data_IF_367309027388
#
_entry.id   IF_367309027388
#
_cell.length_a   1.000
_cell.length_b   1.000
_cell.length_c   1.000
_cell.angle_alpha   90.00
_cell.angle_beta   90.00
_cell.angle_gamma   90.00
#
_symmetry.space_group_name_H-M   'P 1'
#
loop_
_entity.id
_entity.type
_entity.pdbx_description
1 polymer ?
#
# COMPACT_ATOMS: atom_id res chain seq x y z
N UNK A 1 3.06 -48.70 18.71
CA UNK A 1 3.48 -49.65 17.92
C UNK A 1 3.36 -49.27 16.54
N UNK A 2 4.25 -48.92 15.85
CA UNK A 2 4.77 -48.74 14.50
C UNK A 2 4.22 -49.92 13.48
N UNK A 3 3.72 -49.56 12.44
CA UNK A 3 3.31 -50.44 11.25
C UNK A 3 4.24 -49.81 10.25
N UNK A 4 5.79 -50.22 9.83
CA UNK A 4 6.14 -50.49 8.92
C UNK A 4 5.27 -51.10 7.35
N UNK A 5 5.22 -49.78 6.36
CA UNK A 5 5.01 -50.92 4.95
C UNK A 5 6.44 -49.94 3.74
N UNK A 6 7.12 -51.23 3.73
CA UNK A 6 8.22 -50.51 3.47
C UNK A 6 8.09 -51.22 1.55
N UNK A 7 8.49 -50.15 0.51
CA UNK A 7 8.49 -51.00 -0.76
C UNK A 7 9.95 -50.17 -1.42
N UNK A 8 11.06 -51.06 -1.47
CA UNK A 8 12.18 -51.28 -2.34
C UNK A 8 12.07 -51.46 -3.71
N UNK A 9 12.69 -50.75 -4.78
CA UNK A 9 14.10 -50.96 -5.78
C UNK A 9 13.99 -49.97 -6.63
N UNK A 10 15.35 -49.36 -7.00
CA UNK A 10 16.74 -49.98 -7.22
C UNK A 10 17.18 -49.83 -8.52
N UNK A 11 18.15 -48.79 -8.56
CA UNK A 11 19.29 -48.61 -9.59
C UNK A 11 18.80 -48.64 -11.51
N UNK A 12 19.06 -47.60 -11.65
CA UNK A 12 20.70 -47.71 -13.21
C UNK A 12 21.59 -46.96 -12.94
N UNK A 13 22.98 -46.78 -12.60
CA UNK A 13 23.85 -46.29 -12.93
C UNK A 13 24.35 -46.81 -14.39
N UNK A 14 25.46 -45.94 -14.21
CA UNK A 14 27.06 -46.29 -15.32
C UNK A 14 26.88 -45.73 -16.93
N UNK A 15 27.82 -44.94 -17.13
CA UNK A 15 28.68 -44.27 -16.88
C UNK A 15 29.92 -43.85 -18.38
N UNK A 16 30.60 -42.58 -18.29
CA UNK A 16 31.93 -41.95 -18.47
C UNK A 16 31.90 -42.20 -20.14
N UNK A 17 32.34 -40.75 -20.48
CA UNK A 17 34.01 -41.07 -21.19
C UNK A 17 34.69 -39.32 -21.22
N UNK A 18 36.01 -39.45 -20.82
CA UNK A 18 36.71 -38.51 -20.95
C UNK A 18 36.76 -37.37 -22.17
N UNK A 19 37.44 -35.90 -21.38
CA UNK A 19 38.39 -35.47 -21.88
C UNK A 19 38.58 -34.42 -23.04
N UNK A 20 38.64 -32.94 -23.38
CA UNK A 20 39.45 -32.42 -23.77
C UNK A 20 40.25 -30.70 -23.41
N UNK A 21 41.27 -30.58 -23.41
CA UNK A 21 41.74 -28.96 -22.93
C UNK A 21 41.62 -28.06 -24.54
N UNK A 22 41.04 -26.84 -23.90
CA UNK A 22 41.28 -26.02 -25.01
C UNK A 22 40.90 -24.32 -24.51
N UNK A 23 41.42 -23.41 -24.16
CA UNK A 23 41.33 -22.02 -24.52
C UNK A 23 40.86 -20.99 -23.01
N UNK A 24 40.99 -19.71 -22.87
CA UNK A 24 40.18 -18.76 -22.54
C UNK A 24 39.30 -17.70 -23.55
N UNK A 25 37.99 -17.99 -23.23
CA UNK A 25 37.42 -16.60 -23.96
C UNK A 25 36.77 -16.10 -23.22
N UNK A 26 36.11 -14.46 -23.49
CA UNK A 26 36.44 -13.14 -23.23
C UNK A 26 34.84 -13.52 -22.09
N UNK A 27 34.16 -12.88 -21.11
CA UNK A 27 33.19 -11.83 -20.84
C UNK A 27 32.02 -12.19 -21.12
N UNK A 28 31.58 -13.50 -19.84
CA UNK A 28 30.40 -12.83 -19.64
C UNK A 28 29.59 -11.66 -19.43
N UNK A 29 28.24 -11.72 -20.44
CA UNK A 29 27.46 -10.40 -20.61
C UNK A 29 27.18 -10.53 -19.30
N UNK A 30 27.44 -9.14 -18.29
CA UNK A 30 26.50 -9.16 -17.58
C UNK A 30 25.04 -9.06 -17.54
N UNK A 31 24.40 -9.88 -16.85
CA UNK A 31 23.06 -9.38 -16.99
C UNK A 31 22.46 -7.62 -17.02
N UNK A 32 22.42 -7.41 -18.13
CA UNK A 32 21.74 -6.23 -18.09
C UNK A 32 20.46 -6.15 -17.41
N UNK A 33 20.35 -5.35 -16.21
CA UNK A 33 19.67 -5.38 -15.49
C UNK A 33 18.22 -4.50 -16.41
N UNK A 34 16.86 -5.51 -16.57
CA UNK A 34 16.17 -4.53 -17.80
C UNK A 34 15.36 -4.16 -16.38
N UNK A 35 15.61 -2.48 -16.49
CA UNK A 35 14.95 -1.57 -15.77
C UNK A 35 13.13 -1.57 -16.67
N UNK A 36 12.98 -1.82 -15.65
CA UNK A 36 11.17 -2.03 -15.70
C UNK A 36 10.55 -0.42 -15.24
N UNK A 37 10.37 0.07 -16.85
CA UNK A 37 9.68 1.65 -16.90
C UNK A 37 8.21 0.99 -16.42
N UNK A 38 8.25 1.55 -14.61
CA UNK A 38 6.59 1.45 -14.48
C UNK A 38 5.87 3.03 -15.35
N UNK A 39 4.53 2.44 -15.84
CA UNK A 39 3.78 3.64 -16.68
C UNK A 39 3.50 4.47 -15.56
N UNK A 40 2.92 6.17 -15.93
CA UNK A 40 1.91 6.33 -15.14
C UNK A 40 0.77 5.84 -14.73
N UNK A 41 0.49 6.77 -13.82
CA UNK A 41 -1.17 6.43 -13.23
C UNK A 41 -1.86 7.39 -14.23
N UNK A 42 -3.56 6.65 -14.61
CA UNK A 42 -3.94 7.68 -15.40
C UNK A 42 -5.55 7.75 -15.01
N UNK A 43 -5.85 7.60 -13.19
CA UNK A 43 -7.04 7.48 -12.74
C UNK A 43 -7.31 8.82 -11.98
N UNK A 44 -8.41 8.67 -11.29
CA UNK A 44 -8.56 10.17 -10.15
C UNK A 44 -9.12 8.74 -8.92
N UNK A 45 -9.25 8.98 -7.66
CA UNK A 45 -9.27 8.38 -6.27
C UNK A 45 -10.47 9.01 -5.97
N UNK A 46 -11.66 8.20 -5.64
CA UNK A 46 -12.56 8.58 -4.66
C UNK A 46 -12.55 9.20 -3.66
N UNK A 47 -13.37 10.16 -3.81
CA UNK A 47 -12.97 10.85 -2.11
C UNK A 47 -14.46 10.97 -1.58
N UNK A 48 -14.33 10.38 -0.20
CA UNK A 48 -15.54 10.79 0.94
C UNK A 48 -16.20 11.56 0.70
N UNK A 49 -17.61 11.87 1.10
CA UNK A 49 -18.16 12.96 1.01
C UNK A 49 -18.35 13.31 2.53
N UNK A 50 -17.96 14.57 3.02
CA UNK A 50 -18.56 14.67 4.49
C UNK A 50 -17.59 16.07 4.65
N UNK A 51 -17.43 16.31 6.00
CA UNK A 51 -16.85 17.97 6.40
C UNK A 51 -15.58 18.56 6.07
N UNK A 52 -14.92 17.64 5.35
CA UNK A 52 -13.60 18.18 5.10
C UNK A 52 -13.48 17.94 3.49
N UNK A 53 -12.50 19.15 2.81
CA UNK A 53 -12.47 19.14 1.33
C UNK A 53 -11.51 18.38 1.20
N UNK A 54 -11.15 17.96 -0.18
CA UNK A 54 -10.55 17.47 -0.75
C UNK A 54 -9.15 18.47 -0.90
N UNK A 55 -7.80 18.04 -0.62
CA UNK A 55 -7.02 18.88 -0.41
C UNK A 55 -6.23 19.44 -2.19
N UNK A 56 -6.21 20.44 -1.72
CA UNK A 56 -5.44 20.70 -3.08
C UNK A 56 -4.23 20.35 -3.87
N UNK A 57 -4.34 20.28 -5.15
CA UNK A 57 -3.22 19.04 -5.88
C UNK A 57 -1.83 20.19 -5.48
N UNK A 58 -0.41 20.14 -4.94
CA UNK A 58 0.42 20.86 -5.10
C UNK A 58 1.03 21.48 -6.38
N UNK A 59 1.05 22.51 -6.70
CA UNK A 59 1.90 23.69 -7.37
C UNK A 59 3.01 22.70 -8.60
N UNK A 60 3.61 22.33 -6.98
CA UNK A 60 5.11 21.45 -7.52
C UNK A 60 5.09 20.40 -7.16
N UNK A 61 5.51 19.48 -7.44
CA UNK A 61 5.34 18.17 -7.29
C UNK A 61 6.87 17.76 -6.93
N UNK A 62 6.87 17.22 -5.56
CA UNK A 62 8.80 16.82 -4.97
C UNK A 62 8.34 15.82 -4.15
N UNK A 63 8.85 15.05 -3.07
CA UNK A 63 8.95 14.31 -2.43
C UNK A 63 8.30 14.67 -1.21
N UNK A 64 8.60 15.72 -0.64
CA UNK A 64 7.66 16.49 0.62
C UNK A 64 6.12 16.90 0.42
N UNK A 65 5.90 17.45 -1.17
CA UNK A 65 4.51 18.28 -1.11
C UNK A 65 3.79 16.97 -1.43
N UNK A 66 4.30 15.57 -2.38
CA UNK A 66 3.97 14.51 -2.76
C UNK A 66 3.10 13.52 -1.10
N UNK A 67 4.38 13.93 -0.31
CA UNK A 67 3.66 13.35 1.84
C UNK A 67 2.82 13.64 1.77
N UNK A 68 2.78 15.16 1.80
CA UNK A 68 1.50 15.87 2.29
C UNK A 68 0.27 16.23 1.88
N UNK A 69 0.60 15.95 0.41
CA UNK A 69 -0.56 15.70 -0.37
C UNK A 69 -1.24 14.37 -0.17
N UNK A 70 -1.07 13.42 -0.29
CA UNK A 70 -1.03 12.20 -0.01
C UNK A 70 -1.58 11.91 1.78
N UNK A 71 -0.83 12.27 2.46
CA UNK A 71 -1.23 12.42 3.97
C UNK A 71 -3.04 12.95 4.26
N UNK A 72 -2.95 14.32 3.65
CA UNK A 72 -4.19 15.00 4.06
C UNK A 72 -5.18 14.79 3.00
N UNK A 73 -4.91 13.68 1.73
CA UNK A 73 -5.76 12.88 0.96
C UNK A 73 -6.55 11.82 1.66
N UNK A 74 -5.50 11.24 2.10
CA UNK A 74 -6.21 9.65 2.81
C UNK A 74 -6.50 10.35 4.14
N UNK A 75 -6.28 11.08 4.91
CA UNK A 75 -6.36 11.66 6.60
C UNK A 75 -7.99 12.01 5.71
N UNK A 76 -7.81 13.04 5.36
CA UNK A 76 -9.45 13.86 4.74
C UNK A 76 -10.52 12.90 4.48
N UNK A 77 -10.36 11.50 3.22
CA UNK A 77 -11.25 10.96 2.82
C UNK A 77 -11.53 10.18 3.95
N UNK A 78 -10.74 9.42 5.04
CA UNK A 78 -10.96 8.33 5.92
C UNK A 78 -11.78 9.09 6.95
N UNK A 79 -11.45 10.03 7.48
CA UNK A 79 -12.42 10.92 8.24
C UNK A 79 -13.59 11.49 7.81
N UNK A 80 -13.70 11.73 6.31
CA UNK A 80 -15.24 12.09 6.00
C UNK A 80 -16.01 10.28 5.63
N UNK A 81 -15.40 9.63 5.29
CA UNK A 81 -16.10 8.28 5.60
C UNK A 81 -16.34 7.32 6.81
N UNK A 82 -15.79 8.22 7.98
CA UNK A 82 -16.11 7.82 9.47
C UNK A 82 -17.56 9.03 10.38
N UNK A 83 -17.56 9.92 9.52
CA UNK A 83 -18.45 10.86 9.78
C UNK A 83 -19.82 10.93 9.81
N UNK A 84 -20.39 10.84 10.77
CA UNK A 84 -21.80 10.45 11.11
C UNK A 84 -22.72 11.45 11.69
N UNK A 85 -22.53 12.52 11.92
CA UNK A 85 -22.80 13.65 11.72
C UNK A 85 -22.33 14.85 13.03
N UNK A 86 -23.36 15.56 13.69
CA UNK A 86 -23.29 16.26 15.14
C UNK A 86 -23.11 15.01 15.73
N UNK A 87 -22.39 15.24 16.80
CA UNK A 87 -21.43 14.57 18.04
C UNK A 87 -21.29 13.26 17.17
N UNK A 88 -20.43 13.00 16.29
CA UNK A 88 -19.13 11.57 15.92
C UNK A 88 -17.88 12.51 16.38
N UNK A 89 -17.72 11.07 17.46
CA UNK A 89 -16.47 11.16 18.43
C UNK A 89 -15.41 10.37 17.56
N UNK A 90 -14.29 10.55 17.18
CA UNK A 90 -13.64 10.18 16.24
C UNK A 90 -12.09 9.70 16.27
N UNK A 91 -11.16 8.44 16.81
CA UNK A 91 -9.97 8.15 16.48
C UNK A 91 -9.90 8.31 15.37
N UNK A 92 -8.68 9.19 14.85
CA UNK A 92 -7.85 8.48 13.43
C UNK A 92 -6.16 9.13 13.48
N UNK A 93 -5.34 8.55 13.03
CA UNK A 93 -3.82 8.38 13.08
C UNK A 93 -4.17 7.82 11.80
N UNK A 94 -2.93 8.61 11.02
CA UNK A 94 -2.29 7.99 10.14
C UNK A 94 -1.30 8.24 9.82
N UNK A 95 0.32 7.54 8.82
CA UNK A 95 1.64 7.70 9.49
C UNK A 95 1.53 7.26 7.58
N UNK A 96 2.68 8.12 6.92
CA UNK A 96 3.34 8.06 5.37
C UNK A 96 4.44 7.15 5.97
N UNK A 97 4.22 5.98 5.16
CA UNK A 97 5.43 5.00 5.87
C UNK A 97 6.75 4.88 4.88
N UNK A 98 6.29 5.03 3.43
CA UNK A 98 7.85 5.40 2.42
C UNK A 98 7.19 5.94 1.27
N UNK A 99 7.74 6.98 0.80
CA UNK A 99 7.87 7.83 -0.49
C UNK A 99 9.18 7.43 -1.42
N UNK A 100 8.72 6.89 -2.46
CA UNK A 100 9.39 6.61 -3.61
C UNK A 100 9.32 7.14 -5.06
N UNK A 101 10.32 7.97 -5.40
CA UNK A 101 10.34 8.53 -6.65
C UNK A 101 10.47 7.43 -7.90
N UNK A 102 9.25 8.08 -8.98
CA UNK A 102 9.38 7.32 -10.18
C UNK A 102 9.82 8.49 -11.14
N UNK A 103 10.03 7.95 -12.19
CA UNK A 103 10.54 9.03 -14.12
C UNK A 103 9.15 9.85 -14.26
N UNK A 104 7.84 9.42 -13.66
CA UNK A 104 6.75 9.98 -14.17
C UNK A 104 6.26 11.26 -12.84
N UNK A 105 6.42 10.78 -11.39
CA UNK A 105 6.13 11.55 -9.97
C UNK A 105 6.32 10.74 -8.81
N UNK A 106 5.21 9.94 -8.18
CA UNK A 106 6.18 9.33 -6.67
C UNK A 106 5.17 8.63 -6.07
N UNK A 107 5.62 7.34 -5.73
CA UNK A 107 4.87 6.26 -5.10
C UNK A 107 4.99 6.73 -3.66
N UNK A 108 3.85 6.82 -3.04
CA UNK A 108 3.61 7.34 -1.08
C UNK A 108 3.24 6.03 -0.85
N UNK A 109 3.13 5.31 -0.16
CA UNK A 109 2.43 4.13 0.73
C UNK A 109 2.26 5.01 2.03
N UNK A 110 0.71 5.27 2.28
CA UNK A 110 0.40 5.52 3.54
C UNK A 110 -0.27 4.18 4.67
N UNK A 111 -0.09 4.63 5.95
CA UNK A 111 -1.18 3.50 6.94
C UNK A 111 -2.16 4.22 7.64
N UNK A 112 -3.55 4.22 7.49
CA UNK A 112 -4.10 4.95 8.56
C UNK A 112 -4.98 4.14 9.41
N UNK A 113 -5.43 4.16 10.76
CA UNK A 113 -6.11 3.31 11.75
C UNK A 113 -7.02 4.13 12.44
N UNK A 114 -8.44 4.03 12.13
CA UNK A 114 -9.60 5.14 12.77
C UNK A 114 -10.40 4.10 13.20
N UNK A 115 -11.50 4.57 13.89
CA UNK A 115 -12.67 4.28 14.05
C UNK A 115 -13.60 5.58 14.87
N UNK A 116 -15.05 5.44 14.51
CA UNK A 116 -15.80 6.49 15.00
C UNK A 116 -16.89 5.55 16.03
N UNK A 117 -17.31 6.81 16.99
CA UNK A 117 -19.01 6.44 17.67
C UNK A 117 -19.47 7.73 17.47
N UNK A 118 -20.51 7.58 17.62
CA UNK A 118 -21.74 8.77 17.95
C UNK A 118 -22.69 8.63 19.27
N UNK A 119 -21.97 10.10 20.10
CA UNK A 119 -22.48 10.07 21.43
C UNK A 119 -23.03 11.12 22.32
N UNK A 120 -24.52 11.40 21.37
CA UNK A 120 -25.29 12.41 22.02
C UNK A 120 -25.32 12.92 23.91
N UNK A 121 -25.63 14.15 23.83
CA UNK A 121 -25.51 14.38 25.30
C UNK A 121 -26.84 14.11 25.85
N UNK A 122 -27.06 13.47 27.15
CA UNK A 122 -27.77 13.44 28.10
C UNK A 122 -29.41 14.63 28.14
N UNK A 123 -30.71 14.02 27.05
CA UNK A 123 -31.55 14.98 26.94
C UNK A 123 -31.65 15.89 25.55
N UNK A 124 -30.04 14.95 24.57
CA UNK A 124 -30.61 14.70 23.16
C UNK A 124 -31.43 14.36 22.46
N UNK A 125 -32.18 14.85 21.55
CA UNK A 125 -33.35 13.99 20.39
C UNK A 125 -32.32 13.34 19.79
N UNK A 126 -31.35 13.14 19.35
CA UNK A 126 -29.95 12.84 18.33
C UNK A 126 -29.93 11.48 19.08
N UNK A 127 -29.93 10.25 18.12
CA UNK A 127 -29.93 8.64 18.03
C UNK A 127 -28.20 8.58 18.54
N UNK A 128 -28.22 7.80 19.26
CA UNK A 128 -26.66 7.14 19.53
C UNK A 128 -26.38 6.68 18.35
N UNK A 129 -24.96 6.37 17.65
CA UNK A 129 -25.29 5.69 16.54
C UNK A 129 -24.19 4.11 16.33
N UNK A 130 -24.33 3.74 15.53
CA UNK A 130 -23.36 2.97 15.43
C UNK A 130 -21.51 2.88 15.66
N UNK A 131 -21.35 2.24 16.24
CA UNK A 131 -19.52 2.02 15.71
C UNK A 131 -19.16 1.86 14.60
N UNK A 132 -18.76 2.65 14.06
CA UNK A 132 -17.94 2.61 12.90
C UNK A 132 -16.25 2.23 12.74
N UNK A 133 -16.24 1.03 11.99
CA UNK A 133 -14.48 1.05 12.26
C UNK A 133 -13.76 1.03 10.86
N UNK A 134 -13.04 1.69 10.83
CA UNK A 134 -12.07 1.66 9.62
C UNK A 134 -10.64 0.88 9.82
N UNK A 135 -10.69 0.01 11.10
CA UNK A 135 -9.62 -0.57 11.16
C UNK A 135 -8.54 -0.07 10.55
N UNK A 136 -6.93 -0.90 10.74
CA UNK A 136 -5.57 -0.43 9.95
C UNK A 136 -5.64 -0.97 8.22
N UNK A 137 -5.52 -0.17 7.63
CA UNK A 137 -5.50 -0.42 5.90
C UNK A 137 -4.29 0.99 5.88
N UNK A 138 -3.38 0.16 4.76
CA UNK A 138 -2.13 0.14 4.07
C UNK A 138 -2.74 0.71 2.78
N UNK A 139 -2.56 1.42 2.29
CA UNK A 139 -2.58 1.80 0.49
C UNK A 139 -1.41 2.49 -0.21
N UNK A 140 -0.89 2.16 -1.30
CA UNK A 140 0.14 2.82 -2.06
C UNK A 140 -0.84 4.06 -3.47
N UNK A 141 -0.39 5.41 -2.93
CA UNK A 141 -0.57 6.16 -4.05
C UNK A 141 0.40 6.38 -4.90
N UNK A 142 -0.16 6.31 -6.55
CA UNK A 142 0.63 6.81 -7.31
C UNK A 142 0.38 8.28 -7.37
N UNK A 143 1.15 9.28 -7.59
CA UNK A 143 1.24 10.69 -7.88
C UNK A 143 2.00 11.10 -8.85
N UNK A 144 1.32 11.41 -10.20
CA UNK A 144 1.51 12.17 -11.46
C UNK A 144 1.26 13.78 -11.18
N UNK A 145 1.88 14.99 -11.86
CA UNK A 145 1.64 16.06 -11.95
C UNK A 145 -0.02 15.99 -12.31
N UNK A 146 -1.01 15.10 -13.11
CA UNK A 146 -2.47 15.34 -13.37
C UNK A 146 -2.86 14.54 -12.74
N UNK A 147 -2.08 12.75 -12.01
CA UNK A 147 -3.50 12.07 -12.22
C UNK A 147 -3.40 11.35 -10.51
N UNK A 148 -3.88 10.82 -9.64
CA UNK A 148 -3.93 10.13 -8.72
C UNK A 148 -4.65 8.85 -9.21
N UNK A 149 -3.65 7.83 -8.56
CA UNK A 149 -4.43 6.13 -8.31
C UNK A 149 -3.74 6.07 -6.79
N UNK A 150 -4.61 4.98 -7.01
CA UNK A 150 -4.60 4.32 -5.53
C UNK A 150 -4.73 2.94 -5.53
N UNK A 151 -3.82 2.17 -4.95
CA UNK A 151 -3.73 0.08 -4.92
C UNK A 151 -3.40 0.12 -3.48
N UNK A 152 -4.28 -0.82 -3.02
CA UNK A 152 -4.50 -1.63 -1.17
C UNK A 152 -3.29 -2.66 -1.64
N UNK A 153 -2.65 -2.10 -0.34
CA UNK A 153 -1.24 -2.94 -0.02
C UNK A 153 -1.24 -3.96 1.34
N UNK A 154 -0.45 -5.05 1.46
CA UNK A 154 -0.35 -5.36 2.56
C UNK A 154 -0.51 -4.28 3.44
N UNK A 155 -1.40 -4.88 4.93
CA UNK A 155 -1.21 -3.83 5.94
C UNK A 155 -0.30 -3.94 6.59
N UNK A 156 0.24 -2.63 6.85
CA UNK A 156 1.30 -2.05 7.87
C UNK A 156 1.02 -2.12 9.65
N UNK A 157 1.55 -1.96 10.40
CA UNK A 157 1.52 -1.97 11.59
C UNK A 157 0.13 -0.64 12.19
N UNK A 158 -0.24 -1.16 13.32
CA UNK A 158 -1.34 0.24 13.59
C UNK A 158 -0.90 1.36 13.88
N UNK A 159 -0.95 2.42 13.77
CA UNK A 159 -0.68 3.75 13.72
C UNK A 159 -2.10 4.78 15.08
N UNK A 160 -1.60 5.01 16.25
CA UNK A 160 -1.78 5.26 17.25
C UNK A 160 -1.57 6.65 17.27
#
# INVERSE_FOLDING_TARGET
MPSQSVRLAVLGVVVLTAGCFGAPSPGSPTPSEATTTVAPPTGTVEFHDGPKERPDRPATLNESSAREFVYNYQYRSVYNGLWQGEYTEMRLACRVDTVTERSWGYDVVITCTGSSTTDPPVGSTATEGPISDYFTQSYRYSVSADALARESVENRDQVS
#
